data_IF_132044930286
#
_entry.id   IF_132044930286
#
_cell.length_a   1.000
_cell.length_b   1.000
_cell.length_c   1.000
_cell.angle_alpha   90.00
_cell.angle_beta   90.00
_cell.angle_gamma   90.00
#
_symmetry.space_group_name_H-M   'P 1'
#
loop_
_entity.id
_entity.type
_entity.pdbx_description
1 polymer ?
#
# COMPACT_ATOMS: atom_id res chain seq x y z
N UNK A 1 6.09 15.17 -20.54
CA UNK A 1 5.63 13.36 -20.98
C UNK A 1 4.56 13.44 -20.32
N UNK A 2 3.74 12.32 -20.40
CA UNK A 2 2.57 11.67 -20.12
C UNK A 2 2.45 11.40 -18.69
N UNK A 3 1.42 12.61 -18.35
CA UNK A 3 1.31 12.48 -16.75
C UNK A 3 1.59 10.78 -16.14
N UNK A 4 2.38 10.94 -15.31
CA UNK A 4 1.96 9.47 -14.18
C UNK A 4 0.50 9.15 -13.76
N UNK A 5 0.31 8.00 -13.96
CA UNK A 5 -1.60 7.47 -13.68
C UNK A 5 -1.20 7.15 -12.27
N UNK A 6 -1.58 7.96 -11.30
CA UNK A 6 -1.91 7.69 -10.10
C UNK A 6 -3.34 7.42 -9.31
N UNK A 7 -3.82 6.19 -9.18
CA UNK A 7 -5.34 6.14 -8.43
C UNK A 7 -5.57 6.54 -7.59
N UNK A 8 -6.54 6.89 -6.95
CA UNK A 8 -6.60 7.09 -5.45
C UNK A 8 -6.20 8.84 -5.24
N UNK A 9 -5.24 9.39 -6.08
CA UNK A 9 -4.48 11.00 -5.50
C UNK A 9 -5.17 11.60 -5.35
N UNK A 10 -6.39 12.14 -6.28
CA UNK A 10 -7.39 13.12 -5.85
C UNK A 10 -8.27 12.90 -4.48
N UNK A 11 -8.78 11.60 -4.14
CA UNK A 11 -9.27 11.77 -3.01
C UNK A 11 -8.53 11.38 -1.61
N UNK A 12 -6.79 11.62 -1.63
CA UNK A 12 -6.09 11.94 -0.69
C UNK A 12 -6.34 13.22 0.64
N UNK A 13 -6.10 13.05 1.70
CA UNK A 13 -6.08 14.47 2.23
C UNK A 13 -4.65 15.43 2.02
N UNK A 14 -4.94 16.29 2.52
CA UNK A 14 -3.80 17.21 2.16
C UNK A 14 -2.60 16.62 3.60
N UNK A 15 -3.18 16.36 4.28
CA UNK A 15 -1.76 15.30 5.50
C UNK A 15 -2.74 14.24 5.70
N UNK A 16 -1.93 13.41 6.31
CA UNK A 16 -2.72 12.05 6.96
C UNK A 16 -1.64 11.39 8.01
N UNK A 17 -1.73 10.73 9.09
CA UNK A 17 -0.81 9.34 9.76
C UNK A 17 -0.36 8.14 8.76
N UNK A 18 -1.36 7.57 7.79
CA UNK A 18 -0.82 6.69 7.20
C UNK A 18 -1.12 6.55 5.48
N UNK A 19 -0.38 6.03 4.60
CA UNK A 19 -0.76 6.09 3.55
C UNK A 19 -0.39 5.32 3.15
N UNK A 20 -1.31 3.83 1.90
CA UNK A 20 -1.03 2.86 1.67
C UNK A 20 -0.46 2.59 -0.31
N UNK A 21 0.29 1.98 -0.27
CA UNK A 21 0.54 1.84 -1.95
C UNK A 21 0.12 0.39 -2.47
N UNK A 22 -0.89 0.33 -3.05
CA UNK A 22 -1.29 -1.07 -3.35
C UNK A 22 -1.00 -1.06 -5.04
N UNK A 23 -1.12 -2.50 -5.46
CA UNK A 23 -0.68 -3.34 -6.80
C UNK A 23 -1.93 -2.61 -7.82
N UNK A 24 -2.73 -2.38 -7.45
CA UNK A 24 -3.82 -2.08 -8.15
C UNK A 24 -4.95 -1.72 -7.95
N UNK A 25 -5.79 -0.87 -8.72
CA UNK A 25 -7.46 -0.53 -8.22
C UNK A 25 -8.31 -0.68 -7.37
N UNK A 26 -8.72 -1.79 -7.48
CA UNK A 26 -9.36 -2.85 -6.47
C UNK A 26 -9.00 -2.71 -5.02
N UNK A 27 -7.80 -2.53 -4.54
CA UNK A 27 -7.01 -2.65 -3.50
C UNK A 27 -7.31 -1.56 -2.89
N UNK A 28 -7.23 -0.25 -3.42
CA UNK A 28 -7.40 1.07 -3.24
C UNK A 28 -8.84 1.11 -2.75
N UNK A 29 -9.74 0.60 -4.05
CA UNK A 29 -11.19 0.68 -3.30
C UNK A 29 -11.73 0.21 -2.04
N UNK A 30 -11.32 -1.44 -1.89
CA UNK A 30 -11.46 -1.86 -0.60
C UNK A 30 -10.69 -0.94 0.39
N UNK A 31 -9.35 -0.65 0.68
CA UNK A 31 -9.16 0.49 1.32
C UNK A 31 -9.77 1.27 2.10
N UNK A 32 -10.33 2.19 1.08
CA UNK A 32 -10.72 3.14 1.01
C UNK A 32 -12.67 3.34 1.45
N UNK A 33 -13.36 1.98 1.38
CA UNK A 33 -14.46 1.90 1.19
C UNK A 33 -14.28 1.44 3.06
N UNK A 34 -13.36 0.99 3.83
CA UNK A 34 -13.04 0.67 4.74
C UNK A 34 -12.02 1.99 5.97
N UNK A 35 -12.10 3.30 5.34
CA UNK A 35 -11.10 4.36 5.55
C UNK A 35 -9.92 4.91 5.70
N UNK A 36 -9.68 3.66 4.98
CA UNK A 36 -7.74 4.36 4.71
C UNK A 36 -7.56 4.73 3.59
N UNK A 37 -6.68 5.54 3.70
CA UNK A 37 -6.24 6.46 2.42
C UNK A 37 -5.21 5.72 1.47
N UNK A 38 -5.20 5.56 0.60
CA UNK A 38 -4.54 4.55 -0.41
C UNK A 38 -4.76 4.99 -1.76
N UNK A 39 -3.64 4.57 -2.74
CA UNK A 39 -3.93 4.88 -3.80
C UNK A 39 -2.60 3.56 -4.84
N UNK A 40 -2.96 3.44 -6.21
CA UNK A 40 -1.55 2.52 -6.81
C UNK A 40 -1.10 3.57 -8.31
N UNK A 41 0.05 2.80 -8.68
CA UNK A 41 0.71 3.51 -10.02
C UNK A 41 0.62 2.48 -11.05
N UNK A 42 -0.58 2.05 -11.63
CA UNK A 42 -1.05 1.46 -12.35
C UNK A 42 -0.78 0.13 -12.10
N UNK A 43 0.61 -0.60 -11.45
CA UNK A 43 0.91 -2.25 -11.31
C UNK A 43 1.94 -2.03 -10.49
N UNK A 44 2.30 -2.85 -9.78
CA UNK A 44 3.26 -3.77 -8.61
C UNK A 44 4.58 -3.31 -9.38
N UNK A 45 4.65 -3.35 -10.71
CA UNK A 45 5.92 -3.39 -11.52
C UNK A 45 6.20 -2.06 -12.22
N UNK A 46 5.20 -1.22 -12.07
CA UNK A 46 5.18 0.52 -13.10
C UNK A 46 6.28 0.68 -12.33
N UNK A 47 6.92 1.95 -12.94
CA UNK A 47 7.94 2.72 -12.70
C UNK A 47 7.07 3.87 -12.01
N UNK A 48 7.58 3.71 -10.39
CA UNK A 48 7.22 4.72 -9.33
C UNK A 48 7.71 6.35 -9.61
N UNK A 49 7.40 7.44 -10.12
CA UNK A 49 8.35 8.61 -9.95
C UNK A 49 8.83 8.91 -8.36
N UNK A 50 9.99 9.27 -8.05
CA UNK A 50 10.71 9.71 -6.48
C UNK A 50 10.15 11.24 -6.48
N UNK A 51 10.14 12.02 -7.34
CA UNK A 51 8.79 13.40 -6.82
C UNK A 51 7.72 13.65 -6.32
N UNK A 52 7.21 12.00 -7.09
CA UNK A 52 5.45 11.68 -6.26
C UNK A 52 5.97 10.85 -4.92
N UNK A 53 6.50 9.95 -4.44
CA UNK A 53 7.15 9.70 -3.63
C UNK A 53 7.62 10.53 -2.33
N UNK A 54 8.34 11.92 -2.94
CA UNK A 54 8.94 12.84 -1.67
C UNK A 54 7.68 14.05 -1.40
N UNK A 55 6.70 13.79 -2.59
CA UNK A 55 5.61 15.15 -2.18
C UNK A 55 4.14 14.16 -1.27
N UNK A 56 4.39 12.37 -1.09
CA UNK A 56 4.06 11.97 -0.51
C UNK A 56 4.46 12.20 1.28
N UNK A 57 5.53 11.58 1.16
CA UNK A 57 6.01 11.79 2.51
C UNK A 57 6.44 13.30 3.02
N UNK A 58 5.80 14.24 2.52
CA UNK A 58 5.20 15.15 3.09
C UNK A 58 4.80 15.74 3.48
N UNK A 59 3.44 14.74 3.33
CA UNK A 59 2.03 14.33 3.52
C UNK A 59 1.69 13.47 4.48
N UNK A 60 1.86 12.92 4.66
CA UNK A 60 1.89 11.13 5.47
C UNK A 60 2.87 11.22 6.61
N UNK A 61 2.80 10.55 7.72
CA UNK A 61 3.58 10.03 8.35
C UNK A 61 4.25 8.60 8.01
N UNK A 62 3.67 7.95 7.66
CA UNK A 62 3.72 6.59 7.03
C UNK A 62 3.39 6.43 6.28
N UNK A 63 4.31 5.29 4.92
CA UNK A 63 3.51 5.01 3.83
C UNK A 63 4.45 3.86 3.75
N UNK A 64 3.27 2.76 3.49
CA UNK A 64 3.21 1.45 3.46
C UNK A 64 3.38 0.85 1.83
N UNK A 65 3.65 0.16 1.38
CA UNK A 65 3.20 -0.78 0.50
C UNK A 65 2.24 -2.34 0.70
N UNK A 66 1.30 -2.57 0.46
CA UNK A 66 0.46 -2.76 0.99
C UNK A 66 0.06 -4.23 -0.85
N UNK A 67 1.52 -4.74 -0.79
CA UNK A 67 0.85 -5.77 -2.34
C UNK A 67 0.99 -7.07 -2.40
N UNK A 68 0.42 -7.65 -3.28
CA UNK A 68 0.22 -9.44 -2.69
C UNK A 68 1.07 -9.66 -2.33
N UNK A 69 0.35 -10.75 -1.77
CA UNK A 69 1.38 -11.84 -0.90
C UNK A 69 2.13 -12.78 -1.82
N UNK A 70 1.52 -12.56 -3.26
CA UNK A 70 2.43 -13.28 -3.89
C UNK A 70 4.36 -13.32 -4.41
N UNK A 71 4.70 -13.98 -5.55
CA UNK A 71 6.03 -13.77 -5.37
C UNK A 71 6.29 -12.13 -6.24
N UNK A 72 5.75 -11.87 -6.88
CA UNK A 72 5.38 -10.60 -7.70
C UNK A 72 5.70 -9.52 -7.15
N UNK A 73 4.32 -9.46 -5.75
CA UNK A 73 4.43 -8.38 -5.10
C UNK A 73 5.06 -8.24 -4.08
N UNK A 74 5.56 -9.63 -3.45
CA UNK A 74 7.15 -9.44 -2.76
C UNK A 74 8.29 -8.76 -3.04
N UNK A 75 8.37 -9.41 -4.26
CA UNK A 75 9.83 -9.03 -5.22
C UNK A 75 10.04 -7.45 -5.38
N UNK A 76 8.39 -6.98 -5.59
CA UNK A 76 7.95 -5.35 -6.19
C UNK A 76 8.07 -4.51 -4.80
N UNK A 77 7.91 -4.86 -3.91
CA UNK A 77 7.56 -4.01 -2.89
C UNK A 77 9.08 -3.96 -2.07
N UNK A 78 9.89 -5.11 -1.76
CA UNK A 78 11.00 -4.97 -1.09
C UNK A 78 11.74 -4.08 -2.25
N UNK A 79 11.53 -4.16 -3.41
CA UNK A 79 12.20 -3.46 -4.37
C UNK A 79 12.15 -1.70 -4.32
N UNK A 80 11.18 -1.37 -3.74
CA UNK A 80 10.77 -0.55 -4.08
C UNK A 80 10.91 0.40 -2.65
N UNK A 81 11.16 -0.19 -1.45
CA UNK A 81 11.21 -0.47 -0.14
C UNK A 81 13.28 -0.08 -0.28
N UNK A 82 13.93 -0.86 -0.75
CA UNK A 82 14.91 -0.63 -1.03
C UNK A 82 15.53 0.84 -1.59
N UNK A 83 14.58 1.22 -2.80
CA UNK A 83 15.04 2.58 -3.73
C UNK A 83 14.62 3.53 -2.64
N UNK A 84 13.38 3.77 -2.09
CA UNK A 84 13.17 4.83 -1.25
C UNK A 84 13.53 4.76 0.28
N UNK A 85 14.80 4.06 0.65
CA UNK A 85 15.02 3.89 1.74
C UNK A 85 15.03 5.23 2.68
N UNK A 86 16.01 6.32 1.85
CA UNK A 86 15.73 7.42 2.78
C UNK A 86 14.45 8.00 2.88
N UNK A 87 13.79 7.89 2.15
CA UNK A 87 12.15 8.22 2.87
C UNK A 87 11.35 7.18 3.82
N UNK A 88 11.97 6.19 4.25
CA UNK A 88 11.96 5.03 4.93
C UNK A 88 10.85 4.02 4.77
N UNK A 89 10.35 4.17 3.79
CA UNK A 89 8.81 3.42 3.24
C UNK A 89 9.28 2.28 3.38
N UNK A 90 8.49 1.39 3.99
CA UNK A 90 8.18 -0.07 4.63
C UNK A 90 6.77 -0.73 3.38
N UNK A 91 6.58 -2.32 3.80
CA UNK A 91 5.74 -3.20 3.52
C UNK A 91 5.28 -3.49 4.66
N UNK A 92 3.74 -3.62 4.51
CA UNK A 92 2.61 -4.48 5.37
C UNK A 92 2.52 -5.79 4.96
N UNK A 93 3.00 -6.83 5.70
CA UNK A 93 2.70 -8.27 5.15
C UNK A 93 1.16 -8.50 5.29
N UNK A 94 0.19 -9.15 4.61
CA UNK A 94 -0.80 -9.64 4.79
C UNK A 94 -0.64 -10.85 5.24
N UNK A 95 -1.99 -11.74 6.67
CA UNK A 95 -1.33 -12.97 7.13
C UNK A 95 -2.10 -14.15 5.79
N UNK A 96 -1.86 -14.11 4.91
CA UNK A 96 -2.05 -14.55 4.03
C UNK A 96 -1.01 -15.94 3.28
N UNK A 97 -1.48 -17.04 2.21
CA UNK A 97 -0.65 -17.95 1.78
C UNK A 97 -0.10 -17.22 0.73
N UNK A 98 -0.24 -16.36 0.05
CA UNK A 98 -0.28 -15.65 -0.94
C UNK A 98 -0.77 -16.64 -2.72
N UNK A 99 -1.65 -17.19 -2.42
CA UNK A 99 -1.90 -18.56 -3.54
C UNK A 99 -2.66 -17.47 -4.35
N UNK A 100 -3.08 -18.07 -5.60
CA UNK A 100 -4.61 -17.11 -6.38
C UNK A 100 -5.55 -16.66 -5.63
N UNK A 101 -6.28 -17.63 -4.98
CA UNK A 101 -7.78 -17.29 -3.73
C UNK A 101 -7.44 -16.08 -2.43
N UNK A 102 -5.82 -16.34 -1.69
CA UNK A 102 -5.96 -15.17 -0.77
C UNK A 102 -4.46 -14.90 -1.16
N UNK A 103 -4.65 -14.03 -2.07
CA UNK A 103 -3.43 -12.82 -2.19
C UNK A 103 -3.14 -11.17 -1.99
N UNK A 104 -4.33 -10.90 -1.82
CA UNK A 104 -4.75 -9.22 -1.61
C UNK A 104 -5.19 -8.37 -0.70
N UNK A 105 -5.44 -7.19 -0.09
CA UNK A 105 -6.61 -7.16 0.73
C UNK A 105 -7.57 -7.53 0.40
N UNK A 106 -8.41 -6.89 -0.88
CA UNK A 106 -9.55 -7.65 -0.71
C UNK A 106 -10.23 -8.84 -0.64
N UNK A 107 -9.54 -9.43 -0.67
CA UNK A 107 -9.16 -11.43 -0.23
C UNK A 107 -9.20 -11.25 1.06
N UNK A 108 -8.03 -11.22 2.27
CA UNK A 108 -7.88 -10.52 2.86
C UNK A 108 -9.36 -10.37 3.64
N UNK A 109 -10.11 -9.28 3.28
CA UNK A 109 -11.41 -8.81 3.64
C UNK A 109 -12.74 -9.96 3.51
N UNK A 110 -12.54 -10.31 2.37
CA UNK A 110 -13.49 -11.31 1.69
C UNK A 110 -13.62 -12.45 2.49
N UNK A 111 -12.13 -13.16 3.00
CA UNK A 111 -12.22 -14.00 3.81
C UNK A 111 -13.19 -13.90 5.30
N UNK A 112 -13.47 -13.18 5.74
CA UNK A 112 -14.06 -12.43 6.93
C UNK A 112 -13.13 -11.39 8.06
N UNK A 113 -12.16 -11.21 7.45
CA UNK A 113 -10.96 -10.52 8.35
C UNK A 113 -11.99 -8.91 8.71
N UNK A 114 -11.84 -8.52 9.63
CA UNK A 114 -12.59 -7.23 9.81
C UNK A 114 -11.86 -6.09 9.43
N UNK A 115 -12.04 -4.77 9.73
CA UNK A 115 -11.36 -3.34 9.60
C UNK A 115 -10.15 -3.19 11.10
N UNK A 116 -11.17 -3.79 11.71
CA UNK A 116 -10.49 -3.79 13.24
C UNK A 116 -9.48 -4.98 13.08
N UNK A 117 -9.34 -6.06 12.59
CA UNK A 117 -8.73 -6.83 12.61
C UNK A 117 -7.11 -6.16 11.77
N UNK A 118 -6.97 -5.70 10.70
CA UNK A 118 -6.53 -5.08 9.76
C UNK A 118 -5.48 -3.73 10.36
N UNK A 119 -6.38 -3.45 11.12
CA UNK A 119 -5.96 -1.76 12.17
C UNK A 119 -5.07 -2.65 13.20
N UNK A 120 -5.38 -3.64 13.87
CA UNK A 120 -4.55 -3.96 14.77
C UNK A 120 -3.09 -4.71 14.12
N UNK A 121 -3.53 -5.24 13.01
CA UNK A 121 -2.04 -5.36 12.20
C UNK A 121 -1.15 -4.41 11.93
N UNK A 122 -2.05 -3.05 11.56
CA UNK A 122 -0.97 -1.81 11.53
C UNK A 122 -0.37 -1.40 12.79
N UNK A 123 -0.96 -1.73 13.43
CA UNK A 123 -0.55 -0.85 15.08
C UNK A 123 0.51 -2.21 15.75
N UNK A 124 0.10 -3.68 15.36
CA UNK A 124 1.46 -4.49 15.67
C UNK A 124 2.86 -4.40 14.82
N UNK A 125 2.65 -3.64 13.86
CA UNK A 125 3.77 -3.21 13.07
C UNK A 125 4.70 -2.19 13.18
N UNK A 126 3.33 -1.17 13.42
CA UNK A 126 3.71 0.22 14.07
C UNK A 126 4.81 0.28 15.39
N UNK A 127 4.31 -1.28 16.14
CA UNK A 127 5.13 -1.31 17.48
C UNK A 127 6.90 -1.63 17.31
N UNK A 128 6.46 -2.27 16.07
CA UNK A 128 8.27 -2.76 15.91
C UNK A 128 8.89 -1.90 15.02
N UNK A 129 8.34 -0.79 15.09
CA UNK A 129 9.26 0.29 14.01
C UNK A 129 10.71 0.95 15.23
#
# INVERSE_FOLDING_TARGET
>A
MPETYVFGMEQLPQRGDILFITGGEKDVLSLASHGFNAICFNSETGNIEESVIEMLARRFRHIFFLYDMDETGIKASTRWCERFSHHKLQRIELPLSGNKQEKDISDYLKLGNSTEDFRKLISDHLEQL
#
